data_IF_458159858156
#
_entry.id   IF_458159858156
#
_cell.length_a   1.000
_cell.length_b   1.000
_cell.length_c   1.000
_cell.angle_alpha   90.00
_cell.angle_beta   90.00
_cell.angle_gamma   90.00
#
_symmetry.space_group_name_H-M   'P 1'
#
loop_
_entity.id
_entity.type
_entity.pdbx_description
1 polymer ?
#
# COMPACT_ATOMS: atom_id res chain seq x y z
N UNK A 1 18.85 -10.67 -2.40
CA UNK A 1 18.27 -9.97 -1.50
C UNK A 1 16.86 -8.95 -2.04
N UNK A 2 15.59 -9.54 -1.65
CA UNK A 2 14.34 -8.77 -2.17
C UNK A 2 13.99 -7.75 -1.50
N UNK A 3 12.91 -7.16 -1.55
CA UNK A 3 12.57 -6.01 -1.18
C UNK A 3 11.62 -6.45 -0.19
N UNK A 4 11.81 -5.42 1.17
CA UNK A 4 11.61 -5.30 1.98
C UNK A 4 10.84 -4.26 2.80
N UNK A 5 9.67 -3.91 4.08
CA UNK A 5 8.94 -3.05 4.38
C UNK A 5 8.94 -3.18 6.00
N UNK A 6 9.43 -2.73 6.93
CA UNK A 6 9.19 -3.11 8.40
C UNK A 6 8.63 -2.03 9.34
N UNK A 7 7.74 -3.38 10.08
CA UNK A 7 6.39 -3.02 10.64
C UNK A 7 6.89 -2.42 11.73
N UNK A 8 7.65 -2.23 12.17
CA UNK A 8 8.26 -1.90 13.58
C UNK A 8 7.04 -0.50 14.12
N UNK A 9 7.03 -0.70 15.41
CA UNK A 9 6.00 0.74 16.37
C UNK A 9 4.64 0.92 15.54
N UNK A 10 3.59 -0.79 15.21
CA UNK A 10 3.01 -1.07 15.23
C UNK A 10 2.40 -1.77 16.48
N UNK A 11 1.71 -1.94 17.01
CA UNK A 11 0.90 -2.86 18.22
C UNK A 11 0.72 -4.24 17.60
N UNK A 12 0.21 -4.24 16.67
CA UNK A 12 -0.24 -5.55 15.87
C UNK A 12 -0.03 -5.24 14.40
N UNK A 13 0.13 -6.42 13.49
CA UNK A 13 -0.08 -6.31 12.36
C UNK A 13 -0.73 -7.67 11.48
N UNK A 14 -1.81 -8.01 10.17
CA UNK A 14 -2.19 -8.71 9.45
C UNK A 14 -1.45 -8.32 8.30
N UNK A 15 -0.37 -9.15 7.65
CA UNK A 15 0.33 -9.52 6.23
C UNK A 15 -0.49 -9.81 5.44
N UNK A 16 -1.36 -10.08 4.13
CA UNK A 16 -2.00 -10.34 3.35
C UNK A 16 -1.32 -10.44 2.21
N UNK A 17 -0.30 -11.37 1.89
CA UNK A 17 -0.07 -11.36 -0.11
C UNK A 17 -1.06 -11.14 -0.89
N UNK A 18 -1.26 -10.15 -1.66
CA UNK A 18 -1.87 -9.79 -2.54
C UNK A 18 -2.64 -10.86 -3.95
N UNK A 19 -1.64 -11.44 -4.16
CA UNK A 19 -1.65 -12.60 -5.02
C UNK A 19 -2.75 -14.00 -4.37
N UNK A 20 -2.80 -13.72 -3.18
CA UNK A 20 -3.72 -14.61 -2.32
C UNK A 20 -5.17 -14.79 -2.27
N UNK A 21 -5.17 -13.24 -2.86
CA UNK A 21 -6.68 -12.28 -2.92
C UNK A 21 -7.69 -12.34 -3.42
N UNK A 22 -6.87 -12.24 -4.76
CA UNK A 22 -7.43 -12.51 -5.98
C UNK A 22 -6.45 -13.27 -7.14
N UNK A 23 -6.79 -13.87 -7.51
CA UNK A 23 -6.15 -14.28 -8.86
C UNK A 23 -6.30 -13.57 -10.31
N UNK A 24 -7.65 -13.56 -10.51
CA UNK A 24 -8.26 -12.67 -12.13
C UNK A 24 -7.69 -12.11 -12.38
N UNK A 25 -7.27 -10.83 -10.99
CA UNK A 25 -6.61 -9.12 -11.36
C UNK A 25 -5.21 -9.45 -11.02
N UNK A 26 -4.94 -8.13 -11.71
CA UNK A 26 -3.54 -7.51 -11.29
C UNK A 26 -3.29 -6.83 -9.75
N UNK A 27 -2.70 -7.63 -8.75
CA UNK A 27 -3.19 -7.40 -7.44
C UNK A 27 -1.40 -6.55 -7.34
N UNK A 28 -1.20 -5.73 -5.53
CA UNK A 28 -0.19 -5.48 -5.10
C UNK A 28 0.44 -6.54 -4.36
N UNK A 29 1.74 -6.28 -4.39
CA UNK A 29 2.40 -7.30 -3.62
C UNK A 29 1.74 -7.59 -2.40
N UNK A 30 1.61 -6.93 -1.39
CA UNK A 30 0.68 -7.19 -0.25
C UNK A 30 -0.30 -5.80 0.39
N UNK A 31 -1.15 -6.26 1.14
CA UNK A 31 -2.06 -6.10 1.91
C UNK A 31 -1.49 -5.97 3.25
N UNK A 32 -1.63 -4.75 4.15
CA UNK A 32 -1.20 -4.68 5.27
C UNK A 32 -2.88 -4.01 6.40
N UNK A 33 -2.89 -4.60 6.91
CA UNK A 33 -3.84 -4.08 8.46
C UNK A 33 -3.01 -4.04 9.43
N UNK A 34 -2.64 -2.98 10.07
CA UNK A 34 -2.25 -2.63 11.33
C UNK A 34 -2.52 -1.66 12.41
N UNK A 35 -2.44 -1.95 13.81
CA UNK A 35 -3.19 -0.99 14.90
C UNK A 35 -2.28 -0.27 15.00
N UNK A 36 -2.69 1.00 15.23
CA UNK A 36 -1.86 1.83 16.29
C UNK A 36 -2.98 2.86 17.07
N UNK A 37 -2.86 2.91 18.27
CA UNK A 37 -3.28 3.69 18.97
C UNK A 37 -4.63 3.19 18.91
N UNK A 38 -5.59 2.34 18.95
CA UNK A 38 -6.54 2.17 18.68
C UNK A 38 -7.24 2.30 17.54
N UNK A 39 -6.55 2.83 16.51
CA UNK A 39 -6.80 2.70 15.21
C UNK A 39 -6.36 1.83 14.17
N UNK A 40 -7.43 1.33 13.00
CA UNK A 40 -7.01 0.33 12.19
C UNK A 40 -6.16 1.50 10.84
N UNK A 41 -5.03 1.04 10.63
CA UNK A 41 -4.27 1.51 9.28
C UNK A 41 -4.23 0.40 8.26
N UNK A 42 -4.54 0.53 7.15
CA UNK A 42 -4.33 0.01 5.69
C UNK A 42 -3.67 0.59 4.89
N UNK A 43 -2.55 -0.56 4.87
CA UNK A 43 -1.31 -0.22 4.07
C UNK A 43 -1.26 -1.25 2.89
N UNK A 44 -1.63 -0.46 1.44
CA UNK A 44 -1.63 -1.47 0.13
C UNK A 44 -0.24 -1.00 -0.30
N UNK A 45 0.49 -1.92 -0.53
CA UNK A 45 2.05 -2.09 -0.53
C UNK A 45 2.08 -3.15 -2.24
N UNK A 46 3.21 -2.10 -3.07
CA UNK A 46 3.47 -2.72 -4.19
C UNK A 46 5.25 -2.74 -4.27
N UNK A 47 6.26 -3.67 -3.90
CA UNK A 47 7.27 -3.99 -4.08
C UNK A 47 8.24 -3.90 -5.35
N UNK A 48 8.59 -2.99 -5.61
CA UNK A 48 9.80 -2.82 -7.18
C UNK A 48 10.83 -2.76 -7.14
N UNK A 49 11.65 -4.36 -7.86
CA UNK A 49 13.08 -4.53 -7.73
C UNK A 49 13.41 -3.57 -8.82
N UNK A 50 12.57 -3.21 -9.61
CA UNK A 50 13.28 -2.51 -11.17
C UNK A 50 12.18 -1.21 -11.38
N UNK A 51 12.12 -0.91 -12.37
CA UNK A 51 11.10 -0.17 -12.88
C UNK A 51 9.82 -0.36 -12.80
N UNK A 52 9.68 0.86 -11.79
CA UNK A 52 7.56 0.87 -11.72
C UNK A 52 7.29 1.67 -12.47
N UNK A 53 6.52 0.63 -13.70
CA UNK A 53 5.30 1.12 -14.29
C UNK A 53 4.45 1.45 -13.59
N UNK A 54 4.45 3.07 -14.06
CA UNK A 54 3.16 3.84 -13.37
C UNK A 54 1.83 4.05 -13.67
N UNK A 55 1.48 3.22 -14.50
CA UNK A 55 0.32 2.56 -14.80
C UNK A 55 -0.06 1.28 -14.42
N UNK A 56 0.92 0.51 -14.58
CA UNK A 56 0.49 -1.02 -13.85
C UNK A 56 0.88 -1.09 -12.16
N UNK A 57 1.30 -0.17 -11.76
CA UNK A 57 1.69 0.28 -10.32
C UNK A 57 0.17 0.49 -9.76
N UNK A 58 -0.13 1.72 -10.52
CA UNK A 58 -1.72 2.06 -10.06
C UNK A 58 -2.84 1.82 -10.18
N UNK A 59 -2.91 0.39 -11.36
CA UNK A 59 -4.00 -0.48 -11.29
C UNK A 59 -3.58 -1.38 -9.95
N UNK A 60 -2.59 -2.15 -9.94
CA UNK A 60 -2.78 -2.85 -8.68
C UNK A 60 -2.62 -2.17 -7.65
N UNK A 61 -2.39 -0.86 -7.25
CA UNK A 61 -3.01 -0.63 -5.82
C UNK A 61 -4.37 0.06 -5.50
N UNK A 62 -4.88 0.39 -6.95
CA UNK A 62 -6.07 0.30 -7.08
C UNK A 62 -7.15 -0.71 -6.85
N UNK A 63 -6.70 -1.94 -7.25
CA UNK A 63 -7.67 -3.20 -6.73
C UNK A 63 -7.07 -3.60 -5.40
N UNK A 64 -5.95 -3.28 -5.07
CA UNK A 64 -5.83 -4.43 -3.80
C UNK A 64 -6.30 -3.29 -2.49
N UNK A 65 -6.21 -1.99 -2.79
CA UNK A 65 -7.48 -0.49 -2.57
C UNK A 65 -8.87 -1.44 -1.86
N UNK A 66 -9.21 -1.58 -2.73
CA UNK A 66 -10.97 -2.07 -3.17
C UNK A 66 -10.87 -3.75 -2.12
N UNK A 67 -9.95 -4.27 -3.00
CA UNK A 67 -9.99 -5.73 -1.82
C UNK A 67 -9.96 -5.24 -0.44
N UNK A 68 -9.37 -4.33 0.58
CA UNK A 68 -9.14 -3.94 1.53
C UNK A 68 -10.11 -3.36 2.36
N UNK A 69 -10.62 -2.89 1.47
CA UNK A 69 -12.03 -2.19 1.92
C UNK A 69 -13.12 -3.18 2.02
N UNK A 70 -13.25 -4.51 1.42
CA UNK A 70 -14.30 -5.33 1.23
C UNK A 70 -14.04 -5.94 2.32
N UNK A 71 -12.53 -6.55 3.06
CA UNK A 71 -12.01 -7.17 3.63
C UNK A 71 -12.39 -6.27 4.92
N UNK A 72 -12.74 -5.30 4.85
CA UNK A 72 -12.90 -4.39 6.76
C UNK A 72 -14.10 -4.24 6.66
N UNK A 73 -15.25 -4.32 5.58
CA UNK A 73 -16.57 -4.05 5.47
C UNK A 73 -17.16 -5.41 6.05
N UNK A 74 -16.57 -7.17 5.48
CA UNK A 74 -16.88 -8.38 5.85
C UNK A 74 -16.59 -8.58 7.57
N UNK A 75 -15.01 -8.10 7.63
CA UNK A 75 -15.43 -8.04 8.89
C UNK A 75 -16.01 -7.28 10.27
N UNK A 76 -16.78 -6.52 10.15
CA UNK A 76 -17.22 -5.12 10.67
C UNK A 76 -16.51 -4.20 11.54
N UNK A 77 -15.31 -4.20 10.61
CA UNK A 77 -14.59 -2.86 10.60
C UNK A 77 -14.77 -1.52 10.35
N UNK A 78 -13.73 -0.44 10.55
CA UNK A 78 -14.31 0.84 10.16
C UNK A 78 -14.47 1.00 8.81
N UNK A 79 -15.49 2.03 8.75
CA UNK A 79 -16.18 2.59 7.73
C UNK A 79 -15.34 3.00 6.73
N UNK A 80 -14.29 4.13 7.86
CA UNK A 80 -13.39 5.01 6.75
C UNK A 80 -11.72 4.69 7.50
N UNK A 81 -11.02 3.56 7.23
CA UNK A 81 -9.68 3.79 7.83
C UNK A 81 -9.33 4.61 7.12
N UNK A 82 -8.02 4.72 7.75
CA UNK A 82 -6.83 5.77 7.23
C UNK A 82 -6.26 4.40 6.32
N UNK A 83 -6.21 4.84 5.04
CA UNK A 83 -5.78 3.95 3.06
C UNK A 83 -4.47 5.03 3.06
N UNK A 84 -3.54 3.95 3.03
CA UNK A 84 -2.08 4.62 1.88
C UNK A 84 -1.55 3.51 0.96
N UNK A 85 -1.40 3.86 0.30
CA UNK A 85 -0.92 3.58 -1.15
C UNK A 85 0.32 3.63 -1.44
N UNK A 86 1.26 2.32 -1.25
CA UNK A 86 2.68 2.75 -0.90
C UNK A 86 3.45 1.94 -2.24
N UNK A 87 4.42 2.48 -2.70
CA UNK A 87 5.31 1.84 -3.46
C UNK A 87 6.75 2.01 -3.30
N UNK A 88 7.32 0.41 -2.90
CA UNK A 88 8.58 0.78 -2.70
C UNK A 88 9.18 -0.16 -3.97
N UNK A 89 10.97 0.89 -3.64
CA UNK A 89 11.87 0.70 -4.94
C UNK A 89 13.31 0.41 -3.79
N UNK A 90 14.07 -0.01 -4.57
CA UNK A 90 15.18 -0.17 -4.58
C UNK A 90 15.75 1.21 -4.44
N UNK A 91 15.70 1.14 -5.50
CA UNK A 91 16.23 2.18 -6.36
C UNK A 91 15.42 2.91 -7.23
N UNK A 92 15.24 4.87 -6.66
CA UNK A 92 14.46 5.83 -8.18
C UNK A 92 14.96 6.25 -8.97
N UNK A 93 14.41 6.10 -9.82
CA UNK A 93 14.98 6.58 -11.48
C UNK A 93 14.14 7.90 -11.09
N UNK A 94 14.99 9.15 -11.43
CA UNK A 94 14.09 10.83 -11.29
C UNK A 94 12.82 10.85 -12.10
N UNK A 95 12.89 10.30 -13.39
CA UNK A 95 11.66 10.59 -14.19
C UNK A 95 10.38 9.69 -13.45
N UNK A 96 10.64 8.15 -13.40
CA UNK A 96 10.06 7.37 -12.75
C UNK A 96 9.35 7.87 -11.25
N UNK A 97 9.88 8.22 -10.24
CA UNK A 97 10.16 8.88 -9.09
C UNK A 97 9.02 10.17 -9.37
N UNK A 98 9.16 11.06 -9.84
CA UNK A 98 8.25 11.89 -10.30
C UNK A 98 6.78 11.44 -10.72
N UNK A 99 6.47 10.42 -11.96
CA UNK A 99 5.40 10.60 -12.40
C UNK A 99 4.72 9.67 -11.37
N UNK A 100 4.77 8.68 -10.28
CA UNK A 100 4.36 8.09 -9.11
C UNK A 100 4.29 9.30 -7.84
N UNK A 101 4.97 10.09 -7.48
CA UNK A 101 4.83 10.80 -6.81
C UNK A 101 3.69 11.90 -7.22
N UNK A 102 3.17 11.88 -8.42
CA UNK A 102 2.03 12.64 -8.98
C UNK A 102 0.89 12.43 -9.53
N UNK A 103 0.92 10.87 -8.78
CA UNK A 103 -0.05 9.81 -9.29
C UNK A 103 -1.16 10.16 -8.21
N UNK A 104 -2.46 9.99 -8.34
CA UNK A 104 -3.04 9.43 -7.38
C UNK A 104 -4.25 8.48 -8.24
N UNK A 105 -4.92 8.04 -7.18
CA UNK A 105 -6.05 6.62 -7.46
C UNK A 105 -7.30 7.33 -6.66
N UNK A 106 -8.81 6.97 -7.34
CA UNK A 106 -9.63 7.29 -6.98
C UNK A 106 -10.06 5.88 -6.28
N UNK A 107 -10.66 6.28 -4.77
CA UNK A 107 -11.11 4.95 -4.59
C UNK A 107 -12.44 4.98 -3.58
N UNK A 108 -13.51 4.41 -3.70
CA UNK A 108 -14.97 4.86 -3.43
C UNK A 108 -15.17 6.35 -3.49
N UNK A 109 -14.96 7.10 -4.12
CA UNK A 109 -14.58 8.73 -4.51
C UNK A 109 -14.07 9.16 -3.25
N UNK A 110 -12.78 8.39 -2.53
CA UNK A 110 -11.73 8.93 -1.92
C UNK A 110 -10.17 9.55 -2.85
N UNK A 111 -10.21 10.57 -3.25
CA UNK A 111 -8.24 10.98 -3.95
C UNK A 111 -7.62 10.63 -2.86
N UNK A 112 -6.75 9.35 -3.14
CA UNK A 112 -5.89 8.69 -2.73
C UNK A 112 -4.39 8.96 -3.20
N UNK A 113 -3.13 9.74 -2.50
CA UNK A 113 -2.08 10.00 -3.06
C UNK A 113 -1.03 8.39 -3.24
N UNK A 114 -0.53 8.06 -4.25
CA UNK A 114 0.82 7.28 -4.17
C UNK A 114 2.18 7.76 -3.62
N UNK A 115 2.42 6.84 -2.52
CA UNK A 115 3.67 7.18 -1.67
C UNK A 115 4.67 6.17 -1.89
N UNK A 116 5.96 6.97 -2.58
CA UNK A 116 7.34 6.28 -3.19
C UNK A 116 8.00 6.30 -1.76
N UNK A 117 8.41 5.41 -1.34
CA UNK A 117 9.51 5.07 -0.71
C UNK A 117 10.39 4.31 -0.92
N UNK A 118 11.69 4.36 -0.30
CA UNK A 118 12.81 3.53 -0.48
C UNK A 118 12.80 2.28 0.29
N UNK A 119 12.60 0.61 -0.59
CA UNK A 119 13.08 -0.36 -0.01
C UNK A 119 13.68 -0.52 1.71
N UNK A 120 13.06 -1.32 2.28
CA UNK A 120 13.91 -1.27 4.00
C UNK A 120 13.06 -0.21 4.62
N UNK A 121 12.54 0.93 4.65
CA UNK A 121 12.08 2.13 5.10
C UNK A 121 11.12 1.05 6.18
N UNK A 122 10.62 1.54 7.34
CA UNK A 122 9.87 1.64 8.24
C UNK A 122 8.39 1.85 7.55
N UNK A 123 7.29 1.33 7.59
CA UNK A 123 6.24 1.68 7.44
C UNK A 123 5.77 3.15 8.39
N UNK A 124 6.33 3.39 9.53
CA UNK A 124 6.33 4.47 10.51
C UNK A 124 6.89 5.65 9.56
N UNK A 125 8.16 5.85 8.82
CA UNK A 125 8.79 6.84 8.44
C UNK A 125 7.71 7.19 6.94
N UNK A 126 7.00 5.94 6.47
CA UNK A 126 6.43 6.14 5.26
C UNK A 126 4.91 7.11 5.60
N UNK A 127 4.48 6.70 6.76
CA UNK A 127 3.03 7.11 6.80
C UNK A 127 2.77 8.59 7.65
N UNK A 128 2.51 9.56 7.21
CA UNK A 128 2.34 10.63 8.15
C UNK A 128 1.17 10.75 9.86
N UNK A 129 2.06 10.92 10.62
CA UNK A 129 1.03 10.31 12.08
C UNK A 129 1.26 9.36 12.89
N UNK A 130 2.42 8.38 12.02
CA UNK A 130 2.84 7.62 12.98
C UNK A 130 4.21 7.54 13.51
#
# INVERSE_FOLDING_TARGET
MGCTLNLYNFDEAVVLKGERICSTRKMCDCIIFAEKEGEIVVCVVELKSRAADAEEVAEKLANGAEASLEVLRECGGAANPSLYLIVLAKSWRRPEYRVITRKSIVIRGRKLKVIPARCGASLSEIIPGS
#
